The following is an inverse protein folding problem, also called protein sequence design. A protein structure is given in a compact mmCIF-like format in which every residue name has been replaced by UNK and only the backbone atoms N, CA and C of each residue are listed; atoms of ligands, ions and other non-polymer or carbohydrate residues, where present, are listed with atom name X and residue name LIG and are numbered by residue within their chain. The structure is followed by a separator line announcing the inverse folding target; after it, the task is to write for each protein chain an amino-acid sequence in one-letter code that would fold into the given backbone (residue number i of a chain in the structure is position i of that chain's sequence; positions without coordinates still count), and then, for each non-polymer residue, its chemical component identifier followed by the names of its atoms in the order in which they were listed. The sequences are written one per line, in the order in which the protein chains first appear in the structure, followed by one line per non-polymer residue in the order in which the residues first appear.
data_IF_250819313753
#
_entry.id   IF_250819313753
#
_cell.length_a   1.000
_cell.length_b   1.000
_cell.length_c   1.000
_cell.angle_alpha   90.00
_cell.angle_beta   90.00
_cell.angle_gamma   90.00
#
_symmetry.space_group_name_H-M   'P 1'
#
loop_
_entity.id
_entity.type
_entity.pdbx_description
1 polymer ?
#
# COMPACT_ATOMS: atom_id res chain seq x y z
N UNK A 1 -9.07 3.43 12.10
CA UNK A 1 -7.95 2.12 11.84
C UNK A 1 -6.70 2.07 11.22
N UNK A 2 -5.86 1.72 11.26
CA UNK A 2 -4.46 1.89 10.70
C UNK A 2 -4.32 0.43 10.10
N UNK A 3 -3.20 0.90 8.85
CA UNK A 3 -2.93 -0.41 7.86
C UNK A 3 -1.78 0.00 6.77
N UNK A 4 -0.95 -0.93 6.94
CA UNK A 4 -0.12 -0.73 6.01
C UNK A 4 -0.18 -1.42 4.46
N UNK A 5 -0.55 -0.40 3.27
CA UNK A 5 -0.73 -0.48 1.85
C UNK A 5 -0.03 -0.87 1.22
N UNK A 6 -0.20 -2.28 0.42
CA UNK A 6 0.78 -2.69 -0.81
C UNK A 6 0.26 -1.79 -2.04
N UNK A 7 1.81 -1.63 -2.60
CA UNK A 7 1.90 -0.46 -3.81
C UNK A 7 0.44 -0.53 -5.15
N UNK A 8 0.47 -1.88 -5.24
CA UNK A 8 -1.22 -2.11 -6.06
C UNK A 8 -2.21 -1.49 -5.92
N UNK A 9 -2.43 -1.62 -4.51
CA UNK A 9 -4.03 -0.64 -3.87
C UNK A 9 -3.47 0.96 -4.25
N UNK A 10 -1.98 1.09 -3.79
CA UNK A 10 -2.34 3.02 -4.20
C UNK A 10 -1.71 3.05 -5.91
N UNK A 11 -1.71 2.33 -6.23
CA UNK A 11 -1.63 2.52 -7.84
C UNK A 11 -3.08 3.58 -8.47
N UNK A 12 -3.99 2.35 -7.93
CA UNK A 12 -5.31 2.43 -8.17
C UNK A 12 -6.16 3.77 -7.58
N UNK A 13 -5.30 4.94 -7.03
CA UNK A 13 -5.42 6.18 -6.39
C UNK A 13 -5.49 7.40 -7.67
N UNK A 14 -4.74 6.88 -8.65
CA UNK A 14 -4.55 7.49 -10.02
C UNK A 14 -5.75 7.45 -10.87
N UNK A 15 -6.32 6.58 -10.62
CA UNK A 15 -7.57 5.94 -11.53
C UNK A 15 -9.08 6.80 -11.29
N UNK A 16 -9.72 7.26 -12.44
CA UNK A 16 -10.76 7.82 -12.24
C UNK A 16 -12.13 7.23 -11.79
N UNK A 17 -12.58 7.87 -10.46
CA UNK A 17 -13.39 7.05 -9.59
C UNK A 17 -12.92 6.30 -8.84
N UNK A 18 -11.30 6.06 -8.58
CA UNK A 18 -10.91 5.22 -7.38
C UNK A 18 -11.60 4.89 -6.54
N UNK A 19 -12.09 4.18 -6.17
CA UNK A 19 -12.52 3.69 -4.66
C UNK A 19 -11.86 3.86 -3.36
N UNK A 20 -10.33 3.41 -4.23
CA UNK A 20 -9.14 3.92 -2.91
C UNK A 20 -9.12 4.78 -2.91
N UNK A 21 -9.14 6.23 -3.25
CA UNK A 21 -9.40 7.54 -3.15
C UNK A 21 -10.49 7.58 -2.14
N UNK A 22 -11.34 7.36 -1.90
CA UNK A 22 -12.85 7.37 -0.74
C UNK A 22 -11.83 7.26 0.50
N UNK A 23 -11.21 5.89 0.37
CA UNK A 23 -10.50 5.80 1.39
C UNK A 23 -9.56 6.13 2.21
N UNK A 24 -8.72 6.65 1.43
CA UNK A 24 -7.62 7.09 1.83
C UNK A 24 -7.54 9.02 2.34
N UNK A 25 -8.59 9.45 2.09
CA UNK A 25 -9.44 10.51 2.36
C UNK A 25 -10.11 10.16 3.29
N UNK A 26 -10.70 9.57 4.16
CA UNK A 26 -10.98 9.02 5.21
C UNK A 26 -9.90 9.59 5.98
N UNK A 27 -10.62 10.11 7.31
CA UNK A 27 -10.07 10.77 8.35
C UNK A 27 -10.27 9.76 9.79
N UNK A 28 -11.11 8.74 9.17
CA UNK A 28 -11.20 8.05 10.68
C UNK A 28 -10.11 6.92 10.44
N UNK A 29 -9.29 6.63 9.16
CA UNK A 29 -8.26 5.74 8.41
C UNK A 29 -6.90 6.42 8.26
N UNK A 30 -6.02 5.67 8.53
CA UNK A 30 -4.32 6.10 9.08
C UNK A 30 -4.01 4.93 7.49
N UNK A 31 -2.90 5.41 6.51
CA UNK A 31 -2.57 4.41 5.99
C UNK A 31 -0.50 4.73 6.08
N UNK A 32 0.13 3.42 5.82
CA UNK A 32 1.58 3.34 5.72
C UNK A 32 1.82 2.65 4.83
N UNK A 33 2.90 2.80 4.07
CA UNK A 33 4.03 1.79 3.20
C UNK A 33 5.09 1.91 3.18
N UNK A 34 6.03 0.86 2.48
CA UNK A 34 7.04 1.32 2.55
C UNK A 34 7.62 2.30 1.65
N UNK A 35 8.23 3.17 1.71
CA UNK A 35 9.47 4.38 0.95
C UNK A 35 9.08 4.23 -0.34
N UNK A 36 9.86 2.45 -0.93
CA UNK A 36 9.99 2.32 -2.46
C UNK A 36 8.31 2.05 -2.60
N UNK A 37 7.19 1.96 -2.17
CA UNK A 37 6.29 2.47 -2.93
C UNK A 37 6.04 3.29 -3.26
N UNK A 38 6.30 4.17 -2.87
CA UNK A 38 6.80 5.88 -4.00
C UNK A 38 7.55 5.91 -4.75
N UNK A 39 8.74 5.30 -4.68
CA UNK A 39 9.38 5.05 -5.54
C UNK A 39 9.28 4.57 -6.71
N UNK A 40 8.33 3.21 -6.43
CA UNK A 40 7.79 2.64 -7.87
C UNK A 40 6.85 3.65 -8.20
N UNK A 41 5.88 3.61 -7.50
CA UNK A 41 5.10 4.91 -8.22
C UNK A 41 5.96 5.81 -9.28
N UNK A 42 7.12 6.23 -8.52
CA UNK A 42 7.27 7.34 -9.86
C UNK A 42 8.18 6.24 -10.62
N UNK A 43 8.27 5.20 -10.81
CA UNK A 43 8.75 4.30 -12.11
C UNK A 43 8.38 4.31 -12.97
N UNK A 44 7.01 3.95 -12.28
CA UNK A 44 5.69 3.76 -12.99
C UNK A 44 5.18 4.89 -13.81
N UNK A 45 5.21 6.33 -13.99
CA UNK A 45 4.57 7.45 -14.14
C UNK A 45 4.41 7.66 -15.06
N UNK A 46 5.35 7.04 -16.18
CA UNK A 46 4.56 7.22 -17.74
C UNK A 46 3.29 5.95 -17.77
N UNK A 47 3.59 5.03 -17.59
CA UNK A 47 2.28 3.75 -17.79
C UNK A 47 1.16 4.59 -16.94
N UNK A 48 1.04 5.03 -15.45
CA UNK A 48 0.20 5.64 -15.00
C UNK A 48 -0.52 6.70 -15.66
N UNK A 49 -0.09 7.75 -16.58
CA UNK A 49 -0.07 8.40 -17.39
C UNK A 49 -0.76 7.99 -18.42
N UNK A 50 -0.40 7.26 -18.84
CA UNK A 50 -0.92 6.45 -20.53
C UNK A 50 -2.34 5.68 -20.04
N UNK A 51 -2.22 5.21 -18.77
CA UNK A 51 -3.45 3.94 -18.75
C UNK A 51 -4.15 4.89 -18.17
N UNK A 52 -4.28 6.05 -17.55
CA UNK A 52 -5.37 7.45 -16.86
C UNK A 52 -5.80 8.29 -17.89
N UNK A 53 -5.18 8.97 -18.79
CA UNK A 53 -4.62 9.57 -19.44
C UNK A 53 -4.84 11.47 -18.67
N UNK A 54 -4.23 11.28 -18.02
CA UNK A 54 -3.86 12.88 -17.09
C UNK A 54 -2.73 13.14 -17.39
N UNK A 55 -2.64 14.77 -17.56
CA UNK A 55 -1.44 15.12 -17.52
C UNK A 55 -0.20 14.79 -16.96
N UNK A 56 1.23 15.19 -17.30
CA UNK A 56 1.99 15.18 -15.94
C UNK A 56 1.95 15.83 -14.98
N UNK A 57 1.90 17.29 -14.80
CA UNK A 57 1.37 17.55 -13.87
C UNK A 57 -0.23 17.26 -13.26
N UNK A 58 -1.07 16.53 -13.38
CA UNK A 58 -2.11 16.16 -12.86
C UNK A 58 -1.31 14.98 -12.67
N UNK A 59 -0.47 14.33 -12.59
CA UNK A 59 0.25 12.83 -11.75
C UNK A 59 1.04 13.70 -10.67
N UNK A 60 1.63 14.69 -11.05
CA UNK A 60 2.35 15.25 -9.68
C UNK A 60 1.55 16.05 -8.76
N UNK A 61 0.63 16.41 -8.86
CA UNK A 61 -0.56 17.10 -8.03
C UNK A 61 -0.67 15.78 -7.09
N UNK A 62 -1.76 14.75 -7.88
CA UNK A 62 -2.26 13.50 -7.28
C UNK A 62 -0.91 12.50 -6.48
N UNK A 63 0.38 12.50 -6.95
CA UNK A 63 1.15 12.27 -6.39
C UNK A 63 1.72 12.84 -4.80
N UNK A 64 1.69 13.62 -4.91
CA UNK A 64 2.24 14.68 -3.65
C UNK A 64 0.05 14.68 -2.90
N UNK A 65 -0.60 14.39 -3.25
CA UNK A 65 -1.95 14.01 -2.37
C UNK A 65 -1.37 12.33 -1.97
N UNK A 66 -1.17 11.70 -2.73
CA UNK A 66 -0.75 10.51 -2.21
C UNK A 66 -0.27 10.58 -0.67
N UNK A 67 1.27 11.42 -1.19
CA UNK A 67 1.99 11.62 0.16
C UNK A 67 1.49 12.01 1.69
N UNK A 68 0.48 12.94 1.41
CA UNK A 68 -0.60 13.22 2.16
C UNK A 68 -1.42 12.52 3.13
N UNK A 69 -1.53 11.98 2.12
CA UNK A 69 -2.99 10.43 2.99
C UNK A 69 -2.02 9.51 3.49
N UNK A 70 -1.01 9.40 2.99
CA UNK A 70 -0.02 8.07 3.33
C UNK A 70 1.19 8.07 3.91
N UNK A 71 1.58 7.49 5.11
CA UNK A 71 2.71 7.84 5.81
C UNK A 71 4.13 6.67 5.06
N UNK A 72 5.10 7.63 4.54
CA UNK A 72 5.87 6.60 3.55
C UNK A 72 7.21 6.20 4.42
N UNK A 73 7.51 5.33 5.02
CA UNK A 73 8.33 4.62 6.11
C UNK A 73 9.19 4.10 5.35
N UNK A 74 10.76 4.48 5.84
CA UNK A 74 12.25 3.91 5.19
C UNK A 74 12.09 2.82 5.89
N UNK A 75 12.76 2.28 4.88
CA UNK A 75 13.46 0.77 5.09
C UNK A 75 14.24 0.68 6.40
N UNK A 76 14.96 1.45 7.03
CA UNK A 76 15.78 1.59 8.31
C UNK A 76 14.88 1.15 9.27
N UNK A 77 13.86 1.94 9.24
CA UNK A 77 12.69 2.12 10.14
C UNK A 77 12.09 0.10 10.85
N UNK A 78 12.11 -0.20 9.61
CA UNK A 78 11.56 -1.87 9.42
C UNK A 78 12.46 -2.99 9.26
N UNK A 79 13.36 -2.80 8.47
CA UNK A 79 14.54 -4.10 7.94
C UNK A 79 15.26 -5.01 9.16
N UNK A 80 14.76 -5.10 10.49
CA UNK A 80 14.97 -5.86 11.47
C UNK A 80 13.95 -6.90 11.53
N UNK A 81 13.16 -6.82 10.76
CA UNK A 81 11.47 -7.93 10.61
C UNK A 81 11.87 -8.52 8.77
N UNK A 82 12.76 -7.83 8.55
CA UNK A 82 12.83 -8.58 6.79
C UNK A 82 12.75 -10.05 7.40
N UNK A 83 13.65 -10.56 7.80
CA UNK A 83 14.35 -12.38 7.62
C UNK A 83 13.36 -13.04 8.14
N UNK A 84 12.21 -12.08 9.64
CA UNK A 84 10.94 -13.19 9.91
C UNK A 84 10.07 -12.66 8.49
N UNK A 85 9.50 -11.91 7.95
CA UNK A 85 8.19 -11.53 6.49
C UNK A 85 9.54 -12.42 5.54
N UNK A 86 10.89 -12.56 5.46
CA UNK A 86 11.00 -14.12 4.64
C UNK A 86 11.04 -15.11 4.50
N UNK A 87 10.72 -15.53 6.02
CA UNK A 87 10.72 -16.91 6.44
C UNK A 87 9.19 -17.43 6.38
N UNK A 88 8.23 -16.29 6.02
CA UNK A 88 6.80 -16.19 6.59
C UNK A 88 6.05 -16.57 4.94
N UNK A 89 6.96 -16.23 4.40
CA UNK A 89 6.87 -15.65 2.48
C UNK A 89 8.06 -16.03 1.57
N UNK A 90 8.75 -17.33 1.64
CA UNK A 90 9.72 -17.42 1.33
C UNK A 90 9.92 -17.07 -0.65
N UNK A 91 8.76 -17.71 -1.19
CA UNK A 91 8.44 -17.65 -2.48
C UNK A 91 8.29 -16.40 -2.87
N UNK A 92 8.18 -15.24 -2.12
CA UNK A 92 7.61 -14.03 -2.40
C UNK A 92 8.61 -12.69 -2.03
N UNK A 93 9.55 -13.08 -1.97
CA UNK A 93 10.40 -11.59 -1.28
C UNK A 93 10.12 -10.48 -1.74
N UNK A 94 9.27 -9.88 -2.56
CA UNK A 94 8.72 -8.57 -3.45
C UNK A 94 7.78 -8.17 -2.51
N UNK A 95 7.27 -9.23 -1.33
CA UNK A 95 6.19 -8.77 -0.74
C UNK A 95 6.77 -8.87 0.77
N UNK A 96 7.85 -8.87 0.94
CA UNK A 96 8.63 -9.07 2.28
C UNK A 96 8.70 -7.66 3.15
N UNK A 97 8.15 -6.94 2.46
CA UNK A 97 8.52 -5.33 2.75
C UNK A 97 7.21 -4.83 3.77
N UNK A 98 6.76 -5.30 2.92
CA UNK A 98 4.89 -5.05 3.43
C UNK A 98 4.47 -5.48 4.86
N UNK A 99 5.03 -6.63 4.93
CA UNK A 99 4.72 -7.67 5.69
C UNK A 99 5.60 -7.66 6.82
N UNK A 100 7.29 -6.98 6.65
CA UNK A 100 7.68 -6.48 7.88
C UNK A 100 7.37 -5.05 8.35
N UNK A 101 7.06 -4.43 7.38
CA UNK A 101 6.77 -3.02 8.21
C UNK A 101 4.80 -3.29 8.98
N UNK A 102 4.18 -4.07 8.64
CA UNK A 102 2.88 -4.47 9.06
C UNK A 102 3.37 -5.05 10.74
N UNK A 103 4.80 -6.34 10.45
CA UNK A 103 5.11 -6.66 11.85
C UNK A 103 5.72 -5.41 12.84
N UNK A 104 6.66 -4.60 12.52
CA UNK A 104 6.99 -3.16 12.96
C UNK A 104 6.30 -2.54 13.96
N UNK A 105 4.85 -2.63 13.21
CA UNK A 105 4.07 -1.55 13.40
C UNK A 105 2.58 -2.27 13.92
N UNK A 106 2.77 -3.64 14.04
CA UNK A 106 1.32 -4.57 14.61
C UNK A 106 -0.06 -4.21 13.91
N UNK A 107 0.25 -3.35 12.62
CA UNK A 107 -0.72 -3.11 11.86
C UNK A 107 -1.12 -4.46 10.86
N UNK A 108 -2.88 -4.56 10.48
CA UNK A 108 -3.25 -5.28 9.17
C UNK A 108 -2.53 -5.00 7.73
N UNK A 109 -2.41 -5.42 7.01
CA UNK A 109 -2.10 -5.18 5.61
C UNK A 109 -3.53 -4.85 4.55
N UNK A 110 -3.87 -3.98 3.96
CA UNK A 110 -4.77 -4.08 2.90
C UNK A 110 -4.04 -4.30 1.74
N UNK A 111 -4.12 -5.45 0.82
CA UNK A 111 -3.84 -5.67 -0.39
C UNK A 111 -4.88 -7.18 -1.17
N UNK A 112 -4.69 -6.81 -2.20
CA UNK A 112 -5.80 -8.00 -2.97
C UNK A 112 -5.02 -9.44 -3.68
N UNK A 113 -3.63 -9.33 -2.81
CA UNK A 113 -2.81 -10.42 -3.67
C UNK A 113 -2.73 -11.38 -2.59
N UNK A 114 -2.81 -12.63 -3.13
CA UNK A 114 -3.17 -13.50 -2.41
C UNK A 114 -1.90 -14.58 -1.96
N UNK A 115 -0.79 -13.44 -2.03
CA UNK A 115 0.80 -14.15 -1.65
C UNK A 115 0.47 -13.92 -0.01
N UNK A 116 0.15 -12.44 0.06
CA UNK A 116 0.47 -11.81 1.47
C UNK A 116 -0.32 -12.64 2.51
N UNK A 117 -1.71 -13.06 1.85
CA UNK A 117 -2.86 -14.31 2.70
C UNK A 117 -2.23 -15.67 2.80
N UNK A 118 -1.04 -15.96 2.21
CA UNK A 118 -0.53 -17.40 2.74
C UNK A 118 0.09 -17.17 4.33
N UNK A 119 0.16 -16.28 4.77
CA UNK A 119 0.72 -16.14 5.89
C UNK A 119 -0.60 -15.87 6.85
N UNK A 120 -0.37 -16.43 8.21
CA UNK A 120 -1.06 -15.81 9.09
C UNK A 120 -0.73 -15.40 10.31
N UNK A 121 0.48 -14.37 10.38
CA UNK A 121 0.82 -13.85 11.35
C UNK A 121 0.37 -12.49 11.74
N UNK A 122 0.03 -11.72 10.38
CA UNK A 122 -0.35 -10.54 10.04
C UNK A 122 -1.86 -10.87 9.18
N UNK A 123 -2.80 -9.82 9.75
CA UNK A 123 -4.12 -9.86 9.35
C UNK A 123 -3.87 -9.34 7.90
N UNK A 124 -4.63 -9.83 6.68
CA UNK A 124 -4.54 -9.39 4.92
C UNK A 124 -6.14 -8.47 4.55
N UNK A 125 -6.21 -7.43 4.86
CA UNK A 125 -7.57 -7.27 4.41
C UNK A 125 -7.49 -7.34 2.40
N UNK A 126 -8.25 -7.90 1.58
CA UNK A 126 -8.40 -7.39 0.29
C UNK A 126 -9.92 -6.27 0.58
N UNK A 127 -9.50 -5.40 -0.71
CA UNK A 127 -10.65 -4.24 -0.53
C UNK A 127 -12.06 -4.57 -0.03
N UNK A 128 -12.74 -5.53 -0.72
CA UNK A 128 -14.01 -5.78 -0.50
C UNK A 128 -14.15 -6.69 1.48
N UNK A 129 -12.83 -7.13 1.83
CA UNK A 129 -12.99 -7.40 3.38
C UNK A 129 -13.19 -6.10 3.89
N UNK A 130 -11.94 -5.04 3.93
CA UNK A 130 -11.56 -4.29 4.36
C UNK A 130 -13.04 -2.87 4.45
N UNK A 131 -13.58 -3.07 3.29
CA UNK A 131 -15.05 -2.19 2.93
C UNK A 131 -16.24 -2.84 4.09
N UNK A 132 -16.07 -4.46 4.63
CA UNK A 132 -17.28 -4.66 5.24
C UNK A 132 -16.86 -4.29 6.66
N UNK A 133 -15.66 -4.36 7.00
CA UNK A 133 -15.03 -3.79 8.24
C UNK A 133 -15.18 -2.53 8.94
N UNK A 134 -14.95 -1.68 8.01
CA UNK A 134 -15.01 -0.25 7.86
C UNK A 134 -16.79 -0.06 7.97
N UNK A 135 -17.40 -0.45 7.81
CA UNK A 135 -18.81 -0.43 7.34
C UNK A 135 -19.27 0.04 6.32
N UNK A 136 -18.45 0.40 5.14
CA UNK A 136 -19.02 0.84 3.60
C UNK A 136 -19.02 0.03 2.65
#
# INVERSE_FOLDING_TARGET
MKFVVDTNILFTFFWKNSFTKGLLVDQDLEFFAPEFALEEINKYSDEIIEKTGISLEKFKELRRDLAIFVEFIPLDEYKQFLPESLSLIPMHPDDTDFLALALKLKLSIWSNDPHLKRQSKVKVYSTSELLKEVGL
#
